data_IF_683525159414
#
_entry.id   IF_683525159414
#
_cell.length_a   1.000
_cell.length_b   1.000
_cell.length_c   1.000
_cell.angle_alpha   90.00
_cell.angle_beta   90.00
_cell.angle_gamma   90.00
#
_symmetry.space_group_name_H-M   'P 1'
#
loop_
_entity.id
_entity.type
_entity.pdbx_description
1 polymer ?
#
# COMPACT_ATOMS: atom_id res chain seq x y z
N UNK A 1 15.01 -21.48 -1.91
CA UNK A 1 15.75 -20.49 -1.32
C UNK A 1 15.10 -19.25 -1.73
N UNK A 2 14.40 -18.54 -1.12
CA UNK A 2 13.84 -17.27 -1.87
C UNK A 2 14.41 -16.44 -0.89
N UNK A 3 15.18 -15.73 -1.32
CA UNK A 3 16.07 -14.39 -0.42
C UNK A 3 15.44 -13.06 -1.31
N UNK A 4 14.91 -12.52 -0.24
CA UNK A 4 14.36 -11.39 -0.79
C UNK A 4 15.80 -10.43 -0.77
N UNK A 5 16.13 -9.84 -1.68
CA UNK A 5 17.29 -8.78 -1.91
C UNK A 5 17.02 -7.34 -1.45
N UNK A 6 18.37 -6.48 -0.71
CA UNK A 6 17.75 -5.18 -0.48
C UNK A 6 17.52 -3.92 -1.61
N UNK A 7 16.11 -3.85 -1.16
CA UNK A 7 15.18 -2.53 -2.15
C UNK A 7 14.37 -3.27 -2.79
N UNK A 8 13.74 -4.57 -2.74
CA UNK A 8 12.88 -5.19 -2.69
C UNK A 8 11.64 -4.81 -2.41
N UNK A 9 10.61 -4.36 -2.40
CA UNK A 9 9.51 -3.79 -2.50
C UNK A 9 9.28 -2.43 -2.20
N UNK A 10 10.49 -1.51 -2.97
CA UNK A 10 10.34 -0.11 -2.58
C UNK A 10 9.80 -0.09 -4.37
N UNK A 11 9.22 1.77 -4.28
CA UNK A 11 8.77 2.30 -5.37
C UNK A 11 7.51 1.35 -6.21
N UNK A 12 6.66 0.80 -5.77
CA UNK A 12 5.64 0.32 -6.05
C UNK A 12 4.50 1.87 -6.44
N UNK A 13 3.80 1.66 -7.16
CA UNK A 13 3.04 2.58 -7.16
C UNK A 13 1.18 1.75 -7.46
N UNK A 14 0.12 2.49 -6.28
CA UNK A 14 -1.03 1.88 -6.29
C UNK A 14 -1.46 3.09 -6.64
N UNK A 15 -2.83 2.79 -7.81
CA UNK A 15 -3.33 3.56 -8.57
C UNK A 15 -4.74 2.95 -9.01
N UNK A 16 -6.08 3.88 -8.81
CA UNK A 16 -6.52 3.53 -9.51
C UNK A 16 -7.52 1.76 -9.16
N UNK A 17 -6.93 1.31 -7.75
CA UNK A 17 -7.11 -0.09 -7.60
C UNK A 17 -9.14 0.02 -6.90
N UNK A 18 -10.02 -0.81 -7.01
CA UNK A 18 -10.60 -1.10 -6.05
C UNK A 18 -11.06 -2.17 -5.31
N UNK A 19 -11.04 -2.32 -4.34
CA UNK A 19 -10.95 -3.48 -2.90
C UNK A 19 -12.02 -3.02 -2.43
N UNK A 20 -12.66 -4.42 -1.95
CA UNK A 20 -13.55 -5.06 -1.27
C UNK A 20 -12.98 -5.54 -0.28
N UNK A 21 -13.30 -5.34 1.14
CA UNK A 21 -12.33 -6.44 1.75
C UNK A 21 -13.39 -7.11 2.73
N UNK A 22 -14.95 -6.88 2.52
CA UNK A 22 -16.20 -8.15 3.06
C UNK A 22 -16.04 -7.91 4.73
N UNK A 23 -15.30 -6.89 5.18
CA UNK A 23 -15.59 -6.58 6.37
C UNK A 23 -14.64 -7.05 7.28
N UNK A 24 -13.75 -8.66 6.61
CA UNK A 24 -12.45 -9.16 7.51
C UNK A 24 -11.31 -8.46 7.71
N UNK A 25 -11.14 -7.70 6.15
CA UNK A 25 -9.53 -7.25 6.35
C UNK A 25 -9.45 -5.99 6.74
N UNK A 26 -8.50 -5.66 7.47
CA UNK A 26 -7.33 -4.41 7.81
C UNK A 26 -7.89 -3.21 6.86
N UNK A 27 -6.22 -3.22 6.17
CA UNK A 27 -5.97 -2.62 5.09
C UNK A 27 -6.16 -3.03 3.45
N UNK A 28 -6.61 -1.99 2.78
CA UNK A 28 -6.14 -2.56 0.63
C UNK A 28 -5.05 -2.58 0.86
N UNK A 29 -3.95 -1.59 1.46
CA UNK A 29 -2.72 -1.64 0.97
C UNK A 29 -2.06 -1.35 2.58
N UNK A 30 -1.55 -2.65 2.97
CA UNK A 30 -0.24 -2.96 4.09
C UNK A 30 0.98 -2.43 3.56
N UNK A 31 1.53 -1.78 3.99
CA UNK A 31 3.07 -1.59 3.89
C UNK A 31 3.55 -1.32 5.23
N UNK A 32 4.08 -2.75 5.34
CA UNK A 32 4.71 -2.92 6.65
C UNK A 32 5.89 -2.32 7.14
N UNK A 33 6.54 -1.97 5.74
CA UNK A 33 7.70 -1.26 5.96
C UNK A 33 8.31 -0.15 4.91
N UNK A 34 8.42 0.92 5.02
CA UNK A 34 8.79 1.82 3.65
C UNK A 34 10.14 2.87 4.15
N UNK A 35 10.54 2.53 5.22
CA UNK A 35 11.94 3.20 5.89
C UNK A 35 13.09 3.02 4.58
N UNK A 36 13.50 1.57 4.63
CA UNK A 36 14.19 1.32 3.37
C UNK A 36 14.16 2.06 1.84
N UNK A 37 13.01 2.50 2.08
CA UNK A 37 12.42 2.99 0.12
C UNK A 37 12.68 4.42 0.13
N UNK A 38 13.54 5.06 1.08
CA UNK A 38 13.89 6.59 1.12
C UNK A 38 13.96 7.22 -0.65
N UNK A 39 15.12 6.32 -1.13
CA UNK A 39 15.01 6.73 -2.42
C UNK A 39 14.25 6.49 -3.73
N UNK A 40 13.45 5.57 -3.39
CA UNK A 40 11.97 5.46 -4.08
C UNK A 40 11.00 4.99 -3.19
N UNK A 41 10.36 5.86 -2.61
CA UNK A 41 9.13 5.32 -1.41
C UNK A 41 7.91 4.73 -2.45
N UNK A 42 7.10 3.84 -1.83
CA UNK A 42 6.25 3.29 -1.89
C UNK A 42 4.58 4.64 -2.12
N UNK A 43 3.85 4.12 -3.38
CA UNK A 43 3.27 5.78 -3.38
C UNK A 43 2.21 5.32 -3.43
N UNK A 44 1.02 5.46 -2.56
CA UNK A 44 -0.55 5.49 -2.83
C UNK A 44 -1.44 6.56 -3.26
N UNK A 45 -1.98 6.53 -5.00
CA UNK A 45 -2.74 7.73 -4.75
C UNK A 45 -4.24 7.42 -4.56
N UNK A 46 -4.88 8.79 -4.02
CA UNK A 46 -5.84 8.95 -3.76
C UNK A 46 -6.95 8.67 -4.31
N UNK A 47 -6.70 7.93 -5.61
CA UNK A 47 -7.47 6.98 -6.83
C UNK A 47 -8.24 6.03 -6.41
N UNK A 48 -7.14 5.40 -5.00
CA UNK A 48 -7.80 3.43 -4.77
C UNK A 48 -8.62 4.09 -3.67
N UNK A 49 -9.42 2.89 -4.14
CA UNK A 49 -10.84 3.03 -3.08
C UNK A 49 -10.99 1.49 -2.18
N UNK A 50 -11.14 1.38 -1.22
CA UNK A 50 -11.69 0.42 -0.86
C UNK A 50 -12.91 0.45 0.16
N UNK A 51 -13.39 -0.67 0.26
CA UNK A 51 -14.89 -0.96 1.17
C UNK A 51 -14.82 -1.52 1.78
N UNK A 52 -15.63 -1.37 3.00
CA UNK A 52 -15.85 -2.74 3.82
C UNK A 52 -14.18 -3.39 4.48
N UNK A 53 -13.45 -2.13 4.75
CA UNK A 53 -12.11 -2.14 5.39
C UNK A 53 -12.30 -1.75 6.71
N UNK A 54 -11.93 -2.61 7.81
CA UNK A 54 -11.60 -2.13 9.17
C UNK A 54 -11.45 -1.40 9.88
N UNK A 55 -10.17 -1.03 9.01
CA UNK A 55 -9.20 0.70 9.29
C UNK A 55 -9.13 1.50 7.83
N UNK A 56 -8.96 0.78 6.75
CA UNK A 56 -9.33 2.08 5.51
C UNK A 56 -8.08 1.45 4.14
N UNK A 57 -8.20 2.08 3.62
CA UNK A 57 -6.89 1.91 2.73
C UNK A 57 -5.44 1.94 2.69
N UNK A 58 -4.83 2.60 3.59
CA UNK A 58 -3.43 2.37 3.66
C UNK A 58 -2.93 2.98 4.81
N UNK A 59 -1.82 2.24 5.38
CA UNK A 59 -1.40 2.70 6.53
C UNK A 59 -0.44 4.31 6.22
N UNK A 60 0.33 4.56 5.02
CA UNK A 60 0.77 5.34 4.56
C UNK A 60 0.38 6.75 3.79
N UNK A 61 1.14 7.63 3.97
CA UNK A 61 0.58 8.81 3.59
C UNK A 61 0.39 8.76 1.93
N UNK A 62 -1.18 8.94 1.91
CA UNK A 62 -1.63 9.18 0.54
C UNK A 62 -1.26 10.31 0.20
N UNK A 63 -0.77 10.08 -1.61
CA UNK A 63 -0.42 11.08 -2.41
C UNK A 63 -1.56 11.68 -3.36
N UNK A 64 -2.13 12.82 -3.13
CA UNK A 64 -2.98 13.31 -4.08
C UNK A 64 -2.32 13.11 -5.59
N UNK A 65 -2.98 12.87 -6.61
CA UNK A 65 -2.44 13.14 -7.77
C UNK A 65 -3.59 13.60 -8.61
#
# INVERSE_FOLDING_TARGET
MHQQLAGDGCGNVFRSNKSDLGGAGNYAINVTDQSGCSARPNVVYSSNTVTNAKIGLTNIKVTTG
#
